data_IF_589645495690
#
_entry.id   IF_589645495690
#
_cell.length_a   1.000
_cell.length_b   1.000
_cell.length_c   1.000
_cell.angle_alpha   90.00
_cell.angle_beta   90.00
_cell.angle_gamma   90.00
#
_symmetry.space_group_name_H-M   'P 1'
#
loop_
_entity.id
_entity.type
_entity.pdbx_description
1 polymer ?
#
# COMPACT_ATOMS: atom_id res chain seq x y z
N UNK A 1 25.12 -14.70 14.07
CA UNK A 1 24.85 -13.64 12.61
C UNK A 1 26.28 -13.06 12.32
N UNK A 2 26.89 -13.26 11.58
CA UNK A 2 28.85 -12.59 11.19
C UNK A 2 28.59 -11.16 11.17
N UNK A 3 29.39 -10.44 10.51
CA UNK A 3 29.21 -8.95 10.08
C UNK A 3 29.25 -9.08 8.44
N UNK A 4 29.67 -10.49 7.93
CA UNK A 4 28.89 -10.97 6.39
C UNK A 4 27.93 -11.35 6.13
N UNK A 5 27.27 -11.78 7.36
CA UNK A 5 25.72 -11.98 6.89
C UNK A 5 24.27 -11.14 7.22
N UNK A 6 25.30 -9.96 7.89
CA UNK A 6 24.48 -8.93 7.59
C UNK A 6 24.66 -7.63 6.31
N UNK A 7 25.85 -7.99 5.51
CA UNK A 7 26.44 -7.21 4.26
C UNK A 7 25.53 -7.72 3.16
N UNK A 8 25.58 -9.20 3.13
CA UNK A 8 24.57 -10.25 1.79
C UNK A 8 23.19 -10.08 2.18
N UNK A 9 22.35 -10.12 3.65
CA UNK A 9 20.72 -9.44 3.62
C UNK A 9 20.65 -7.76 3.26
N UNK A 10 21.38 -6.65 3.53
CA UNK A 10 21.22 -5.83 3.28
C UNK A 10 21.36 -5.65 1.70
N UNK A 11 22.29 -5.98 1.12
CA UNK A 11 22.23 -5.88 -0.50
C UNK A 11 20.92 -6.71 -1.06
N UNK A 12 20.78 -8.09 -0.28
CA UNK A 12 19.41 -8.59 -1.34
C UNK A 12 18.32 -7.74 -0.87
N UNK A 13 17.92 -6.97 -0.09
CA UNK A 13 16.94 -6.55 0.36
C UNK A 13 16.90 -5.26 -0.74
N UNK A 14 17.74 -4.51 -1.00
CA UNK A 14 17.74 -3.41 -2.44
C UNK A 14 17.29 -4.07 -4.03
N UNK A 15 17.97 -5.72 -3.78
CA UNK A 15 17.74 -6.30 -5.34
C UNK A 15 16.26 -6.17 -5.50
N UNK A 16 15.63 -6.90 -6.41
CA UNK A 16 14.11 -7.43 -7.12
C UNK A 16 14.53 -8.79 -6.49
N UNK A 17 13.46 -9.55 -6.14
CA UNK A 17 13.39 -11.08 -6.21
C UNK A 17 13.29 -11.76 -7.71
N UNK A 18 12.55 -11.13 -8.54
CA UNK A 18 12.05 -11.41 -9.89
C UNK A 18 11.83 -10.75 -10.27
N UNK A 19 11.79 -10.22 -11.88
CA UNK A 19 11.12 -9.55 -12.86
C UNK A 19 9.94 -8.96 -12.49
N UNK A 20 9.20 -9.83 -12.00
CA UNK A 20 7.45 -9.28 -12.17
C UNK A 20 7.21 -8.12 -10.61
N UNK A 21 8.13 -7.85 -9.82
CA UNK A 21 8.64 -7.30 -8.64
C UNK A 21 9.02 -6.20 -9.19
N UNK A 22 9.34 -5.88 -10.38
CA UNK A 22 10.04 -4.65 -11.23
C UNK A 22 11.41 -4.56 -11.22
N UNK A 23 11.98 -3.19 -11.89
CA UNK A 23 13.34 -3.28 -11.85
C UNK A 23 14.19 -2.76 -10.54
N UNK A 24 15.44 -3.10 -10.68
CA UNK A 24 16.23 -2.48 -9.25
C UNK A 24 15.92 -0.88 -9.25
N UNK A 25 16.10 -0.25 -8.54
CA UNK A 25 15.77 0.67 -8.27
C UNK A 25 13.83 1.05 -8.41
N UNK A 26 13.48 0.48 -8.87
CA UNK A 26 11.86 0.97 -9.42
C UNK A 26 11.09 -0.74 -8.98
N UNK A 27 10.84 -0.59 -7.75
CA UNK A 27 9.89 -1.69 -7.41
C UNK A 27 8.29 -1.31 -7.84
N UNK A 28 7.45 -2.16 -8.13
CA UNK A 28 6.57 -2.21 -9.05
C UNK A 28 5.40 -2.27 -7.54
N UNK A 29 5.94 -2.85 -6.64
CA UNK A 29 4.82 -2.65 -5.27
C UNK A 29 4.57 -0.97 -5.04
N UNK A 30 5.36 -0.10 -5.46
CA UNK A 30 5.39 1.26 -5.00
C UNK A 30 4.66 1.83 -5.70
N UNK A 31 5.12 1.49 -7.32
CA UNK A 31 3.92 2.24 -8.43
C UNK A 31 2.36 1.62 -8.37
N UNK A 32 2.50 0.47 -7.69
CA UNK A 32 1.10 -0.20 -7.67
C UNK A 32 0.34 0.16 -6.51
N UNK A 33 0.62 1.25 -5.57
CA UNK A 33 -0.47 1.48 -4.32
C UNK A 33 -0.66 2.57 -4.48
N UNK A 34 -0.56 3.35 -5.50
CA UNK A 34 -0.85 4.77 -6.21
C UNK A 34 -2.49 4.28 -6.36
N UNK A 35 -2.65 3.39 -6.86
CA UNK A 35 -4.20 3.06 -7.42
C UNK A 35 -4.72 2.37 -6.05
N UNK A 36 -4.72 1.60 -4.81
CA UNK A 36 -5.70 1.91 -4.08
C UNK A 36 -5.76 3.12 -3.18
N UNK A 37 -4.70 3.89 -2.77
CA UNK A 37 -4.54 4.70 -1.93
C UNK A 37 -5.35 5.90 -2.47
N UNK A 38 -5.01 6.31 -3.92
CA UNK A 38 -5.95 7.31 -4.99
C UNK A 38 -7.44 6.98 -4.89
N UNK A 39 -7.50 5.74 -5.15
CA UNK A 39 -8.94 5.49 -5.43
C UNK A 39 -9.95 5.63 -4.06
N UNK A 40 -9.20 4.90 -2.81
CA UNK A 40 -9.61 4.61 -1.45
C UNK A 40 -10.04 5.92 -1.04
N UNK A 41 -8.95 6.95 -1.33
CA UNK A 41 -8.81 8.55 -0.71
C UNK A 41 -10.22 9.14 -1.42
N UNK A 42 -10.24 9.18 -2.61
CA UNK A 42 -11.41 9.88 -3.28
C UNK A 42 -12.88 9.18 -3.07
N UNK A 43 -12.86 7.98 -2.97
CA UNK A 43 -14.10 7.22 -2.26
C UNK A 43 -14.78 8.01 -0.91
N UNK A 44 -13.31 8.02 0.06
CA UNK A 44 -14.37 8.86 1.29
C UNK A 44 -14.67 10.18 1.11
N UNK A 45 -13.91 10.73 -0.22
CA UNK A 45 -14.96 12.40 -0.53
C UNK A 45 -16.16 12.06 -0.81
N UNK A 46 -16.31 11.15 -2.16
CA UNK A 46 -17.78 10.92 -2.34
C UNK A 46 -18.81 10.51 -1.31
N UNK A 47 -18.36 9.68 -0.26
CA UNK A 47 -19.02 9.29 1.32
C UNK A 47 -19.49 10.79 1.77
N UNK A 48 -18.39 11.46 1.61
CA UNK A 48 -19.02 13.26 2.82
C UNK A 48 -19.66 13.80 1.56
N UNK A 49 -19.49 14.13 0.28
CA UNK A 49 -20.09 15.01 -0.61
C UNK A 49 -21.27 14.23 -0.75
N UNK A 50 -21.93 12.73 -0.61
CA UNK A 50 -23.31 12.16 -0.86
C UNK A 50 -23.79 12.19 0.48
N UNK A 51 -23.08 11.98 1.37
CA UNK A 51 -24.38 12.33 3.22
C UNK A 51 -24.26 13.53 3.46
N UNK A 52 -23.76 14.25 2.27
CA UNK A 52 -23.79 15.93 2.28
C UNK A 52 -25.27 16.23 1.35
N UNK A 53 -25.82 15.79 0.36
CA UNK A 53 -26.82 15.58 -0.45
C UNK A 53 -26.12 16.26 -1.83
N UNK A 54 -24.98 16.30 -1.87
CA UNK A 54 -24.46 16.39 -3.09
C UNK A 54 -24.67 15.32 -4.11
N UNK A 55 -25.95 15.00 -4.99
CA UNK A 55 -25.66 13.96 -5.65
C UNK A 55 -25.68 13.00 -5.32
N UNK A 56 -26.59 12.61 -3.99
CA UNK A 56 -25.91 11.31 -3.01
C UNK A 56 -26.11 10.03 -3.84
N UNK A 57 -27.04 9.76 -4.97
CA UNK A 57 -27.19 8.43 -5.40
C UNK A 57 -25.73 7.83 -6.43
N UNK A 58 -25.57 9.41 -7.45
CA UNK A 58 -23.97 9.06 -8.17
C UNK A 58 -23.22 9.28 -7.44
N UNK A 59 -22.69 9.89 -6.16
CA UNK A 59 -21.53 9.73 -5.78
C UNK A 59 -21.49 8.08 -4.55
N UNK A 60 -22.55 7.93 -4.31
CA UNK A 60 -22.95 6.49 -3.21
C UNK A 60 -22.02 5.45 -4.25
N UNK A 61 -22.51 5.49 -5.29
CA UNK A 61 -22.45 4.50 -6.65
C UNK A 61 -20.89 4.59 -6.95
N UNK A 62 -20.16 5.79 -7.17
CA UNK A 62 -19.28 6.34 -7.47
C UNK A 62 -18.09 5.95 -6.52
N UNK A 63 -18.62 6.20 -5.18
CA UNK A 63 -17.45 5.25 -3.71
C UNK A 63 -17.69 3.93 -3.93
N UNK A 64 -18.57 3.33 -4.42
CA UNK A 64 -18.28 1.77 -4.20
C UNK A 64 -17.63 1.35 -5.59
N UNK A 65 -17.36 1.98 -6.41
CA UNK A 65 -16.72 1.71 -7.58
C UNK A 65 -14.82 1.94 -7.42
N UNK A 66 -15.17 3.09 -6.66
CA UNK A 66 -13.48 3.48 -5.90
C UNK A 66 -12.78 2.58 -5.06
N UNK A 67 -14.08 1.84 -4.00
CA UNK A 67 -13.66 1.34 -2.90
C UNK A 67 -13.05 -0.20 -3.79
N UNK A 68 -14.29 -0.88 -4.47
CA UNK A 68 -13.50 -2.12 -5.84
C UNK A 68 -12.34 -1.76 -6.47
N UNK A 69 -12.49 -0.25 -7.11
CA UNK A 69 -10.80 -0.43 -8.02
C UNK A 69 -9.56 -0.24 -6.96
N UNK A 70 -10.11 0.06 -5.66
CA UNK A 70 -8.74 0.23 -4.83
C UNK A 70 -8.83 -1.03 -3.92
N UNK A 71 -9.57 -2.02 -3.84
CA UNK A 71 -9.26 -3.60 -3.28
C UNK A 71 -8.51 -4.65 -4.26
N UNK A 72 -8.94 -4.37 -5.77
CA UNK A 72 -8.17 -4.63 -7.07
C UNK A 72 -6.73 -4.42 -6.95
N UNK A 73 -6.55 -3.05 -6.91
CA UNK A 73 -5.25 -2.27 -6.70
C UNK A 73 -4.27 -2.67 -5.58
N UNK A 74 -4.98 -2.76 -4.45
CA UNK A 74 -4.49 -3.39 -3.17
C UNK A 74 -4.16 -5.26 -2.98
N UNK A 75 -4.80 -5.56 -3.82
CA UNK A 75 -4.35 -7.41 -3.64
C UNK A 75 -3.25 -7.28 -5.11
N UNK A 76 -3.12 -6.62 -5.80
CA UNK A 76 -1.90 -6.42 -6.91
C UNK A 76 -0.69 -5.56 -5.82
N UNK A 77 -0.71 -5.24 -5.45
CA UNK A 77 -0.02 -3.94 -4.70
C UNK A 77 0.52 -5.55 -3.45
N UNK A 78 -0.67 -5.44 -2.70
CA UNK A 78 0.07 -7.27 -1.99
C UNK A 78 1.44 -7.98 -1.98
N UNK A 79 0.31 -8.45 -3.01
CA UNK A 79 1.61 -9.64 -4.13
C UNK A 79 2.50 -9.47 -4.50
N UNK A 80 2.65 -8.16 -4.97
CA UNK A 80 4.12 -7.26 -5.33
C UNK A 80 4.70 -7.25 -4.19
N UNK A 81 4.12 -6.55 -3.15
CA UNK A 81 4.98 -6.34 -1.80
C UNK A 81 5.39 -7.63 -0.84
N UNK A 82 4.57 -8.73 -1.03
CA UNK A 82 5.11 -10.48 -0.49
C UNK A 82 6.42 -10.47 -0.85
N UNK A 83 6.81 -10.48 -2.75
CA UNK A 83 8.31 -10.33 -2.95
C UNK A 83 8.93 -9.92 -2.46
N UNK A 84 8.78 -8.82 -2.47
CA UNK A 84 9.64 -7.47 -1.71
C UNK A 84 10.10 -8.12 -0.34
N UNK A 85 8.97 -8.19 0.44
CA UNK A 85 9.29 -8.70 1.87
C UNK A 85 10.05 -10.11 2.15
N UNK A 86 9.93 -11.07 0.72
CA UNK A 86 10.46 -12.12 1.19
C UNK A 86 12.09 -12.08 0.85
N UNK A 87 12.54 -10.90 0.44
CA UNK A 87 13.73 -10.62 0.20
C UNK A 87 14.56 -10.22 1.51
N UNK A 88 14.02 -9.42 2.49
CA UNK A 88 14.38 -9.29 3.98
C UNK A 88 14.87 -10.18 4.93
N UNK A 89 15.88 -9.89 5.48
CA UNK A 89 16.37 -11.26 6.42
C UNK A 89 15.50 -11.03 7.85
N UNK A 90 15.69 -12.35 8.27
CA UNK A 90 14.59 -12.87 9.60
C UNK A 90 15.88 -11.83 10.74
N UNK A 91 14.85 -11.79 11.58
CA UNK A 91 15.18 -11.21 13.01
C UNK A 91 16.10 -10.11 13.07
N UNK A 92 15.32 -9.29 11.86
CA UNK A 92 15.85 -7.67 12.03
C UNK A 92 15.16 -6.79 12.16
N UNK A 93 15.34 -5.53 12.47
CA UNK A 93 14.79 -4.42 13.10
C UNK A 93 13.80 -3.65 11.46
N UNK A 94 14.26 -3.91 9.98
CA UNK A 94 13.59 -3.98 9.08
C UNK A 94 12.34 -5.17 8.39
N UNK A 95 12.44 -6.07 9.01
CA UNK A 95 11.86 -7.15 9.00
C UNK A 95 10.87 -6.65 9.68
N UNK A 96 10.78 -6.52 10.90
CA UNK A 96 9.99 -6.13 11.84
C UNK A 96 9.22 -4.87 11.94
N UNK A 97 9.69 -4.01 10.98
CA UNK A 97 8.69 -2.40 10.49
C UNK A 97 8.09 -3.08 9.29
N UNK A 98 8.64 -4.03 8.38
CA UNK A 98 8.25 -4.71 7.21
C UNK A 98 6.85 -5.64 7.46
N UNK A 99 6.80 -6.37 8.76
CA UNK A 99 5.61 -6.91 9.37
C UNK A 99 4.43 -6.44 9.79
N UNK A 100 4.83 -5.10 10.50
CA UNK A 100 3.83 -4.26 10.83
C UNK A 100 3.03 -3.44 9.61
N UNK A 101 4.24 -2.99 8.69
CA UNK A 101 3.56 -2.62 7.81
C UNK A 101 2.46 -3.53 6.67
N UNK A 102 2.72 -4.61 6.60
CA UNK A 102 2.39 -5.70 5.95
C UNK A 102 0.75 -6.24 6.98
N UNK A 103 0.78 -6.43 8.27
CA UNK A 103 -0.44 -6.55 8.88
C UNK A 103 -1.41 -4.82 8.97
N UNK A 104 -0.73 -4.18 8.69
CA UNK A 104 -1.68 -2.74 8.46
C UNK A 104 -2.47 -2.71 7.08
N UNK A 105 -1.61 -3.09 6.25
CA UNK A 105 -2.18 -2.86 4.50
C UNK A 105 -3.01 -4.76 4.85
N UNK A 106 -3.37 -5.12 5.28
CA UNK A 106 -4.15 -6.38 4.90
C UNK A 106 -5.21 -6.13 5.79
N UNK A 107 -5.35 -5.43 7.27
CA UNK A 107 -5.99 -5.00 7.91
C UNK A 107 -7.11 -4.09 6.98
N UNK A 108 -6.23 -3.00 6.56
CA UNK A 108 -6.81 -2.17 5.45
C UNK A 108 -7.80 -2.57 4.14
N UNK A 109 -7.00 -3.77 3.42
CA UNK A 109 -7.53 -4.41 2.77
C UNK A 109 -8.98 -5.20 3.13
N UNK A 110 -8.81 -5.75 4.20
CA UNK A 110 -9.93 -6.28 4.38
C UNK A 110 -11.35 -5.25 5.10
N UNK A 111 -11.42 -3.94 5.42
CA UNK A 111 -11.89 -3.38 5.69
C UNK A 111 -12.61 -2.61 4.34
N UNK A 112 -11.52 -2.49 3.46
CA UNK A 112 -12.22 -2.14 2.39
C UNK A 112 -13.17 -3.34 1.57
N UNK A 113 -12.77 -4.59 1.63
CA UNK A 113 -13.90 -5.31 1.12
C UNK A 113 -14.70 -5.46 1.81
N UNK A 114 -14.77 -5.31 3.31
CA UNK A 114 -15.94 -5.27 3.98
C UNK A 114 -16.80 -4.09 3.32
N UNK A 115 -16.24 -2.77 3.53
CA UNK A 115 -16.96 -1.45 3.05
C UNK A 115 -17.49 -1.68 1.58
N UNK A 116 -17.14 -2.57 0.64
CA UNK A 116 -17.53 -3.39 -0.81
C UNK A 116 -19.14 -4.15 -0.56
N UNK A 117 -18.72 -4.49 0.53
CA UNK A 117 -19.66 -5.90 0.18
C UNK A 117 -20.90 -4.94 0.82
N UNK A 118 -21.21 -4.33 2.29
CA UNK A 118 -22.02 -3.68 2.67
C UNK A 118 -22.44 -2.78 1.94
N UNK A 119 -21.61 -2.04 0.97
CA UNK A 119 -22.34 -1.18 -0.12
C UNK A 119 -22.68 -1.31 -1.06
N UNK A 120 -22.98 -2.79 -1.37
CA UNK A 120 -23.24 -3.50 -2.48
C UNK A 120 -24.75 -4.23 -2.03
N UNK A 121 -25.11 -3.98 -0.83
CA UNK A 121 -26.28 -4.47 -0.64
C UNK A 121 -27.41 -3.21 -0.78
N UNK A 122 -26.78 -1.80 -1.04
CA UNK A 122 -27.77 -0.90 -1.62
C UNK A 122 -27.18 0.50 -2.43
N UNK A 123 -26.50 0.30 -3.78
CA UNK A 123 -25.69 0.89 -4.40
C UNK A 123 -25.48 2.28 -4.91
N UNK A 124 -27.20 2.90 -4.62
CA UNK A 124 -27.18 4.02 -4.80
C UNK A 124 -27.87 4.94 -3.92
N UNK A 125 -27.35 4.57 -2.67
CA UNK A 125 -27.92 4.90 -1.45
C UNK A 125 -26.46 5.43 -0.42
N UNK A 126 -26.42 6.52 0.29
CA UNK A 126 -25.18 6.68 0.74
C UNK A 126 -24.68 5.66 2.21
N UNK A 127 -24.10 4.59 1.95
CA UNK A 127 -23.80 3.86 3.11
C UNK A 127 -22.99 4.71 4.46
N UNK A 128 -23.47 4.85 5.72
CA UNK A 128 -22.72 5.41 6.51
C UNK A 128 -21.57 4.20 7.34
N UNK A 129 -22.22 3.19 7.51
CA UNK A 129 -21.26 1.99 7.57
C UNK A 129 -20.09 1.54 6.57
N UNK A 130 -20.56 2.12 5.35
CA UNK A 130 -19.44 1.68 4.39
C UNK A 130 -18.46 2.87 4.08
N UNK A 131 -19.03 3.87 4.83
CA UNK A 131 -18.13 5.06 4.93
C UNK A 131 -17.27 4.98 6.08
N UNK A 132 -17.54 4.40 7.24
CA UNK A 132 -16.76 4.73 8.54
C UNK A 132 -15.76 3.57 8.79
N UNK A 133 -15.94 2.52 7.58
CA UNK A 133 -14.58 1.09 7.47
C UNK A 133 -14.23 2.01 6.45
N UNK A 134 -14.43 2.62 5.58
CA UNK A 134 -13.33 3.52 4.43
C UNK A 134 -12.44 4.34 5.19
N UNK A 135 -12.94 5.35 5.97
CA UNK A 135 -12.38 5.91 6.76
C UNK A 135 -11.74 5.19 7.72
N UNK A 136 -11.79 4.44 8.52
CA UNK A 136 -10.68 3.70 9.51
C UNK A 136 -9.74 2.98 8.37
N UNK A 137 -10.07 2.42 7.23
CA UNK A 137 -9.01 2.02 6.14
C UNK A 137 -8.24 2.66 5.82
N UNK A 138 -8.68 3.95 5.61
CA UNK A 138 -7.87 5.07 4.78
C UNK A 138 -6.90 5.57 5.99
N UNK A 139 -7.13 5.71 7.26
CA UNK A 139 -6.22 6.16 8.42
C UNK A 139 -5.51 4.97 8.58
N UNK A 140 -6.04 3.46 8.50
CA UNK A 140 -4.83 2.38 8.76
C UNK A 140 -3.80 2.64 7.90
N UNK A 141 -3.94 2.87 6.35
CA UNK A 141 -3.61 2.98 5.02
C UNK A 141 -2.40 4.33 5.17
N UNK A 142 -2.68 5.09 5.88
CA UNK A 142 -1.86 6.33 6.34
C UNK A 142 -0.86 5.78 7.34
N UNK A 143 -0.98 5.16 8.78
CA UNK A 143 -0.08 4.48 9.80
C UNK A 143 0.73 3.68 8.57
N UNK A 144 0.35 2.75 7.78
CA UNK A 144 0.76 1.87 7.07
C UNK A 144 1.98 2.87 5.88
N UNK A 145 1.79 3.49 5.64
CA UNK A 145 2.30 4.74 4.50
C UNK A 145 3.77 4.90 5.42
N UNK A 146 3.50 5.60 7.02
CA UNK A 146 4.52 5.94 7.72
C UNK A 146 5.73 4.63 7.35
N UNK A 147 5.23 3.60 7.65
CA UNK A 147 6.18 2.60 7.52
C UNK A 147 6.54 1.97 6.04
N UNK A 148 5.90 2.25 5.54
CA UNK A 148 6.81 2.22 3.82
C UNK A 148 8.05 3.29 4.09
N UNK A 149 7.54 4.06 3.70
CA UNK A 149 8.25 5.92 3.89
C UNK A 149 9.88 4.66 4.69
N UNK A 150 9.67 4.82 6.04
CA UNK A 150 10.47 3.72 7.05
C UNK A 150 11.43 2.96 6.07
N UNK A 151 10.55 1.64 5.95
CA UNK A 151 11.37 0.85 5.02
C UNK A 151 11.77 1.42 3.84
N UNK A 152 11.64 2.26 3.08
CA UNK A 152 12.49 2.98 1.72
C UNK A 152 13.60 3.73 1.97
N UNK A 153 12.72 4.69 2.57
CA UNK A 153 13.98 6.08 2.83
C UNK A 153 14.48 5.93 3.95
N UNK A 154 14.20 5.14 5.30
CA UNK A 154 15.60 4.92 6.34
C UNK A 154 16.13 3.95 6.04
N UNK A 155 15.49 2.65 5.38
CA UNK A 155 16.13 1.66 5.28
C UNK A 155 16.70 0.91 4.01
N UNK A 156 16.41 1.46 2.86
CA UNK A 156 16.55 1.51 1.80
C UNK A 156 16.26 0.23 1.25
N UNK A 157 15.20 -0.15 1.90
CA UNK A 157 14.52 -1.53 0.95
C UNK A 157 13.80 -1.12 -0.27
N UNK A 158 14.38 -1.93 -1.78
CA UNK A 158 14.49 -1.80 -2.81
C UNK A 158 14.92 -0.23 -3.57
N UNK A 159 15.71 0.64 -2.99
CA UNK A 159 16.64 1.42 -3.15
C UNK A 159 17.60 1.52 -3.88
N UNK A 160 17.80 1.87 -4.61
CA UNK A 160 19.35 2.20 -5.51
C UNK A 160 20.51 1.88 -4.73
N UNK A 161 21.35 1.31 -4.78
CA UNK A 161 22.69 1.46 -3.77
C UNK A 161 23.44 3.05 -3.97
N UNK A 162 23.93 3.61 -2.80
CA UNK A 162 24.44 5.19 -2.65
C UNK A 162 25.44 5.02 -4.12
N UNK A 163 26.48 4.21 -3.89
CA UNK A 163 27.28 4.29 -5.20
C UNK A 163 26.70 4.25 -6.50
N UNK A 164 24.90 3.74 -6.81
CA UNK A 164 24.88 4.06 -8.22
C UNK A 164 23.86 5.43 -8.05
N UNK A 165 23.43 5.63 -7.10
CA UNK A 165 23.00 6.91 -7.10
C UNK A 165 23.96 8.19 -7.42
N UNK A 166 25.39 7.92 -6.20
CA UNK A 166 26.54 8.92 -6.46
C UNK A 166 26.75 9.14 -8.14
N UNK A 167 26.87 7.75 -9.13
CA UNK A 167 27.68 8.24 -9.99
C UNK A 167 26.65 9.14 -10.92
N UNK A 168 25.42 9.66 -10.76
CA UNK A 168 24.64 10.46 -10.97
C UNK A 168 25.13 11.99 -10.80
N UNK A 169 26.12 12.27 -9.90
CA UNK A 169 26.85 13.40 -9.57
C UNK A 169 28.27 13.35 -10.25
N UNK A 170 28.96 12.32 -10.51
CA UNK A 170 30.24 12.28 -10.74
C UNK A 170 30.76 12.49 -12.14
N UNK A 171 29.90 13.64 -12.68
CA UNK A 171 30.37 14.37 -14.12
C UNK A 171 31.67 14.45 -14.96
#
# INVERSE_FOLDING_TARGET
>A
MTATDNDTGFRRAKRPRSVIAGPYGHPFHATVVTIPIGAWTAAVVFDIAALLGAAPGALATGALWLVVIGVIGGVVAAILGLLDFSQLPAGTKVKRTAVWHLIFNSTALVLFIISAIVRAGDPDHPSVAGFVLALIGILVVGVSGFLGGELAYRHGVRVADERDQQRAYDA
#
